data_IF_746526525716
#
_entry.id   IF_746526525716
#
_cell.length_a   1.000
_cell.length_b   1.000
_cell.length_c   1.000
_cell.angle_alpha   90.00
_cell.angle_beta   90.00
_cell.angle_gamma   90.00
#
_symmetry.space_group_name_H-M   'P 1'
#
loop_
_entity.id
_entity.type
_entity.pdbx_description
1 polymer ?
#
# COMPACT_ATOMS: atom_id res chain seq x y z
N UNK A 1 -22.17 53.25 -27.06
CA UNK A 1 -22.43 52.43 -27.28
C UNK A 1 -21.70 51.19 -27.15
N UNK A 2 -20.14 51.55 -28.11
CA UNK A 2 -19.22 50.35 -28.14
C UNK A 2 -18.73 50.27 -26.09
N UNK A 3 -18.09 50.97 -25.51
CA UNK A 3 -17.69 50.85 -24.14
C UNK A 3 -18.51 50.04 -23.57
N UNK A 4 -20.03 50.09 -23.52
CA UNK A 4 -21.38 49.10 -22.65
C UNK A 4 -20.48 47.79 -23.46
N UNK A 5 -20.67 47.88 -24.33
CA UNK A 5 -19.99 46.14 -25.11
C UNK A 5 -18.64 46.20 -24.72
N UNK A 6 -17.95 46.59 -24.55
CA UNK A 6 -16.47 46.35 -24.06
C UNK A 6 -16.43 45.76 -22.54
N UNK A 7 -17.46 46.70 -21.37
CA UNK A 7 -17.64 46.25 -20.28
C UNK A 7 -18.20 44.97 -20.06
N UNK A 8 -19.41 44.96 -20.82
CA UNK A 8 -20.23 43.47 -21.17
C UNK A 8 -19.32 42.38 -20.94
N UNK A 9 -18.29 42.36 -21.59
CA UNK A 9 -17.67 41.53 -22.36
C UNK A 9 -16.26 40.65 -20.97
N UNK A 10 -15.92 42.12 -20.67
CA UNK A 10 -14.74 42.00 -19.72
C UNK A 10 -15.76 41.51 -18.31
N UNK A 11 -16.78 41.30 -17.62
CA UNK A 11 -17.67 41.18 -16.72
C UNK A 11 -17.74 39.46 -16.87
N UNK A 12 -18.12 38.77 -18.28
CA UNK A 12 -18.16 38.00 -18.25
C UNK A 12 -17.12 36.99 -18.83
N UNK A 13 -15.82 37.36 -19.24
CA UNK A 13 -14.50 36.94 -18.90
C UNK A 13 -14.28 36.51 -17.94
N UNK A 14 -14.45 37.69 -16.79
CA UNK A 14 -14.17 37.40 -15.54
C UNK A 14 -14.90 36.74 -14.72
N UNK A 15 -15.74 36.60 -14.81
CA UNK A 15 -17.16 35.56 -14.58
C UNK A 15 -16.63 33.81 -14.82
N UNK A 16 -16.40 33.95 -16.27
CA UNK A 16 -15.82 32.81 -16.55
C UNK A 16 -14.86 32.16 -16.19
N UNK A 17 -13.56 33.12 -16.12
CA UNK A 17 -12.48 32.69 -15.19
C UNK A 17 -12.60 32.12 -13.67
N UNK A 18 -13.60 33.16 -12.87
CA UNK A 18 -13.45 32.46 -11.74
C UNK A 18 -14.04 31.44 -11.37
N UNK A 19 -15.22 30.86 -12.61
CA UNK A 19 -15.68 29.75 -12.33
C UNK A 19 -14.58 28.64 -12.59
N UNK A 20 -13.83 28.53 -13.43
CA UNK A 20 -12.64 27.65 -13.96
C UNK A 20 -12.02 27.58 -12.64
N UNK A 21 -11.53 28.78 -12.05
CA UNK A 21 -10.86 28.24 -11.14
C UNK A 21 -11.30 27.91 -9.77
N UNK A 22 -12.29 28.11 -9.70
CA UNK A 22 -13.49 27.34 -8.31
C UNK A 22 -13.70 25.89 -9.22
N UNK A 23 -14.20 25.45 -10.12
CA UNK A 23 -13.85 23.94 -10.70
C UNK A 23 -12.75 23.73 -10.61
N UNK A 24 -11.30 24.31 -10.77
CA UNK A 24 -10.12 23.48 -10.50
C UNK A 24 -9.74 23.35 -9.17
N UNK A 25 -10.50 23.92 -8.06
CA UNK A 25 -10.03 23.59 -6.52
C UNK A 25 -10.90 23.24 -6.21
N UNK A 26 -12.30 22.60 -6.61
CA UNK A 26 -13.04 22.02 -5.96
C UNK A 26 -13.29 20.91 -6.69
N UNK A 27 -12.99 20.49 -7.96
CA UNK A 27 -12.00 19.46 -8.60
C UNK A 27 -10.56 19.06 -8.54
N UNK A 28 -10.17 18.65 -6.97
CA UNK A 28 -9.24 18.48 -6.88
C UNK A 28 -9.59 16.84 -7.12
N UNK A 29 -8.63 16.44 -8.34
CA UNK A 29 -8.36 15.03 -8.53
C UNK A 29 -8.25 14.26 -7.27
N UNK A 30 -9.14 13.41 -6.66
CA UNK A 30 -8.97 12.93 -5.23
C UNK A 30 -8.36 11.52 -5.91
N UNK A 31 -6.69 11.44 -5.85
CA UNK A 31 -5.27 10.75 -6.04
C UNK A 31 -6.13 9.49 -5.28
N UNK A 32 -6.53 8.76 -6.10
CA UNK A 32 -6.54 7.73 -5.17
C UNK A 32 -5.21 7.05 -4.61
N UNK A 33 -5.17 7.10 -3.34
CA UNK A 33 -3.93 7.12 -2.38
C UNK A 33 -3.54 5.62 -2.64
N UNK A 34 -2.63 5.55 -3.92
CA UNK A 34 -2.07 4.26 -4.12
C UNK A 34 -2.14 3.39 -2.66
N UNK A 35 -3.15 2.47 -2.03
CA UNK A 35 -2.74 1.87 -1.00
C UNK A 35 -1.56 1.32 -0.49
N UNK A 36 -0.64 1.99 -0.32
CA UNK A 36 0.68 1.73 0.49
C UNK A 36 0.54 0.62 1.33
N UNK A 37 0.93 -0.92 1.38
CA UNK A 37 0.40 -1.77 2.49
C UNK A 37 1.34 -1.18 3.21
N UNK A 38 0.75 -0.44 4.85
CA UNK A 38 1.17 -0.28 5.65
C UNK A 38 1.70 -1.15 6.30
N UNK A 39 3.48 -0.30 6.09
CA UNK A 39 4.66 -1.38 6.61
C UNK A 39 4.58 -1.66 8.08
N UNK A 40 4.22 -0.32 8.70
CA UNK A 40 4.17 -0.66 10.72
C UNK A 40 2.94 -1.28 10.64
N UNK A 41 1.80 -2.02 10.24
CA UNK A 41 0.76 -2.48 10.57
C UNK A 41 1.18 -4.13 10.12
N UNK A 42 2.42 -3.99 9.06
CA UNK A 42 2.91 -5.58 8.67
C UNK A 42 3.86 -5.88 9.51
N UNK A 43 4.80 -5.12 10.32
CA UNK A 43 5.43 -5.50 11.63
C UNK A 43 4.78 -5.69 12.70
N UNK A 44 3.24 -5.54 13.10
CA UNK A 44 2.83 -6.01 14.19
C UNK A 44 2.13 -7.01 13.65
N UNK A 45 1.68 -7.53 12.46
CA UNK A 45 1.06 -8.72 12.07
C UNK A 45 2.24 -9.31 12.25
N UNK A 46 3.52 -9.54 11.67
CA UNK A 46 4.34 -10.19 11.55
C UNK A 46 4.71 -10.71 13.71
N UNK A 47 4.79 -10.05 14.44
CA UNK A 47 5.34 -9.93 15.35
C UNK A 47 4.04 -10.82 16.03
N UNK A 48 2.62 -10.51 15.79
CA UNK A 48 1.98 -11.55 16.31
C UNK A 48 1.88 -12.86 15.91
N UNK A 49 1.95 -13.16 14.72
CA UNK A 49 1.47 -14.45 13.87
C UNK A 49 3.01 -15.11 13.19
N UNK A 50 4.03 -14.50 13.16
CA UNK A 50 5.28 -14.81 12.41
C UNK A 50 6.47 -15.28 13.46
N UNK A 51 6.22 -14.36 13.94
CA UNK A 51 7.42 -14.48 15.28
C UNK A 51 7.88 -15.22 15.80
N UNK A 52 7.03 -16.24 15.97
CA UNK A 52 6.94 -17.59 17.19
C UNK A 52 7.60 -18.50 16.69
N UNK A 53 7.60 -18.79 15.08
CA UNK A 53 8.61 -19.30 14.27
C UNK A 53 9.18 -19.17 13.95
N UNK A 54 9.42 -17.77 13.14
CA UNK A 54 10.53 -17.07 12.74
C UNK A 54 11.45 -16.36 12.99
N UNK A 55 11.38 -16.60 14.28
CA UNK A 55 12.05 -14.95 15.16
C UNK A 55 11.37 -13.71 15.61
N UNK A 56 11.64 -12.92 16.29
CA UNK A 56 11.39 -11.75 16.23
C UNK A 56 12.14 -10.67 15.50
N UNK A 57 13.44 -11.22 14.80
CA UNK A 57 13.62 -10.50 13.58
C UNK A 57 13.92 -10.80 12.35
N UNK A 58 13.38 -11.85 12.40
CA UNK A 58 13.38 -12.70 10.93
C UNK A 58 14.43 -13.89 11.06
N UNK A 59 15.30 -13.89 12.29
CA UNK A 59 16.39 -14.48 12.52
C UNK A 59 16.03 -16.30 11.63
N UNK A 60 14.87 -16.46 12.11
CA UNK A 60 14.71 -18.09 12.06
C UNK A 60 14.57 -18.66 13.80
N UNK A 61 14.27 -20.09 13.24
CA UNK A 61 13.45 -20.58 15.02
C UNK A 61 12.89 -22.33 14.30
N UNK A 62 11.86 -22.53 14.54
CA UNK A 62 10.79 -23.80 14.27
C UNK A 62 10.83 -23.77 12.62
N UNK A 63 10.93 -22.03 11.70
CA UNK A 63 10.91 -21.77 11.12
C UNK A 63 12.11 -21.19 10.36
N UNK A 64 12.19 -21.34 9.10
CA UNK A 64 13.56 -20.53 8.26
C UNK A 64 14.11 -19.28 8.40
N UNK A 65 14.71 -18.71 8.80
CA UNK A 65 15.50 -17.53 8.42
C UNK A 65 14.80 -17.06 7.30
N UNK A 66 14.00 -15.29 7.45
CA UNK A 66 13.49 -15.09 6.65
C UNK A 66 14.57 -13.75 6.34
N UNK A 67 15.52 -13.21 7.22
CA UNK A 67 16.45 -12.04 7.13
C UNK A 67 17.57 -12.68 6.65
N UNK A 68 17.52 -12.17 5.20
CA UNK A 68 18.42 -12.00 4.34
C UNK A 68 17.72 -13.28 3.01
N UNK A 69 17.45 -14.19 3.14
CA UNK A 69 16.48 -15.50 3.13
C UNK A 69 15.25 -15.42 1.82
N UNK A 70 15.32 -14.37 1.34
CA UNK A 70 14.18 -14.83 -0.07
C UNK A 70 14.50 -15.03 -1.25
N UNK A 71 15.29 -15.59 -1.56
CA UNK A 71 16.11 -15.31 -3.05
C UNK A 71 15.80 -16.60 -3.66
N UNK A 72 14.43 -17.32 -3.51
CA UNK A 72 13.39 -18.00 -4.00
C UNK A 72 12.60 -17.56 -4.53
N UNK A 73 11.99 -16.43 -4.35
CA UNK A 73 10.86 -15.24 -4.51
C UNK A 73 11.31 -14.08 -5.26
N UNK A 74 10.56 -14.05 -6.57
CA UNK A 74 10.94 -12.96 -7.59
C UNK A 74 10.14 -11.63 -7.49
N UNK A 75 9.18 -11.69 -6.63
CA UNK A 75 8.22 -10.33 -6.11
C UNK A 75 7.78 -10.46 -5.13
N UNK A 76 7.18 -9.47 -4.39
CA UNK A 76 6.89 -9.82 -2.99
C UNK A 76 5.22 -9.97 -2.82
N UNK A 77 4.84 -10.08 -4.30
CA UNK A 77 2.82 -10.82 -4.67
C UNK A 77 3.90 -12.12 -4.14
N UNK A 78 4.38 -12.78 -4.68
CA UNK A 78 4.92 -14.35 -4.73
C UNK A 78 5.16 -14.82 -3.36
N UNK A 79 5.53 -13.51 -2.14
CA UNK A 79 5.89 -13.88 -0.50
C UNK A 79 3.80 -13.54 -0.19
N UNK A 80 3.26 -13.05 -0.90
CA UNK A 80 2.03 -13.04 -0.48
C UNK A 80 0.77 -13.96 -0.39
N UNK A 81 1.51 -14.56 -1.76
CA UNK A 81 0.42 -16.10 -2.30
C UNK A 81 1.26 -16.99 -0.81
N UNK A 82 2.87 -16.93 -1.27
CA UNK A 82 2.91 -18.35 -0.35
C UNK A 82 2.31 -18.16 1.23
N UNK A 83 2.35 -17.20 1.85
CA UNK A 83 2.14 -16.52 3.47
C UNK A 83 0.55 -17.26 3.25
N UNK A 84 -0.08 -16.60 2.40
CA UNK A 84 -2.19 -17.05 1.90
C UNK A 84 -1.93 -18.43 1.82
N UNK A 85 -1.63 -19.21 1.33
CA UNK A 85 -1.57 -20.85 0.97
C UNK A 85 -1.10 -21.26 2.49
N UNK A 86 0.41 -20.95 2.82
CA UNK A 86 0.97 -21.74 3.47
C UNK A 86 1.72 -22.70 3.08
N UNK A 87 2.32 -23.40 4.01
CA UNK A 87 2.97 -25.36 3.71
C UNK A 87 2.40 -26.28 4.08
N UNK A 88 1.51 -27.24 4.04
CA UNK A 88 0.73 -28.20 4.92
C UNK A 88 1.93 -29.16 5.66
N UNK A 89 1.30 -29.14 7.11
CA UNK A 89 2.07 -29.55 8.06
C UNK A 89 3.53 -28.72 8.41
N UNK A 90 3.52 -27.91 8.01
CA UNK A 90 5.29 -26.97 8.40
C UNK A 90 4.08 -25.77 8.40
N UNK A 91 3.63 -24.71 7.66
CA UNK A 91 3.62 -23.82 7.90
C UNK A 91 1.76 -23.42 7.85
N UNK A 92 1.06 -22.65 8.56
CA UNK A 92 0.02 -22.35 8.44
C UNK A 92 -0.44 -21.65 7.33
N UNK A 93 -1.57 -21.79 6.48
CA UNK A 93 -1.99 -20.83 5.55
C UNK A 93 -2.71 -19.68 6.05
N UNK A 94 -2.93 -17.98 5.60
CA UNK A 94 -3.60 -17.01 6.08
C UNK A 94 -4.22 -16.51 5.63
N UNK A 95 -4.75 -16.93 4.73
CA UNK A 95 -6.06 -17.30 3.73
C UNK A 95 -7.61 -16.88 4.23
N UNK A 96 -7.50 -17.43 5.48
CA UNK A 96 -8.73 -17.78 6.24
C UNK A 96 -8.76 -16.46 7.38
N UNK A 97 -7.48 -15.99 8.06
CA UNK A 97 -7.23 -15.70 9.27
C UNK A 97 -6.93 -13.98 8.92
N UNK A 98 -6.24 -14.02 7.91
CA UNK A 98 -5.59 -12.14 7.53
C UNK A 98 -6.67 -12.07 6.33
N UNK A 99 -7.21 -10.82 5.94
CA UNK A 99 -7.70 -10.00 5.31
C UNK A 99 -6.35 -10.11 3.87
N UNK A 100 -6.99 -9.93 2.73
CA UNK A 100 -5.83 -9.69 1.40
C UNK A 100 -4.98 -8.81 1.63
N UNK A 101 -5.34 -7.40 2.28
CA UNK A 101 -4.61 -6.38 2.87
C UNK A 101 -3.42 -6.78 3.64
N UNK A 102 -3.91 -7.43 4.44
CA UNK A 102 -3.13 -7.55 5.91
C UNK A 102 -1.89 -8.32 5.32
N UNK A 103 -2.44 -9.37 5.03
CA UNK A 103 -1.65 -10.48 3.92
C UNK A 103 -0.05 -9.52 2.94
N UNK A 104 -0.79 -8.78 2.32
CA UNK A 104 -0.08 -7.80 1.87
C UNK A 104 1.18 -7.19 2.32
N UNK A 105 0.55 -6.47 3.74
CA UNK A 105 1.38 -5.18 4.33
C UNK A 105 2.12 -6.37 4.95
N UNK A 106 2.11 -7.77 5.57
CA UNK A 106 3.31 -8.75 6.53
C UNK A 106 4.32 -8.93 5.31
N UNK A 107 3.71 -9.43 4.61
CA UNK A 107 4.73 -9.76 3.06
C UNK A 107 5.67 -8.56 2.19
N UNK A 108 4.85 -7.09 2.45
CA UNK A 108 5.68 -6.44 2.58
C UNK A 108 6.56 -6.05 3.43
N UNK A 109 6.77 -6.25 4.52
CA UNK A 109 7.50 -5.93 5.42
C UNK A 109 8.49 -6.88 5.87
N UNK A 110 7.91 -8.54 5.47
CA UNK A 110 9.09 -9.04 5.44
C UNK A 110 10.47 -8.92 3.71
N UNK A 111 9.73 -8.41 3.15
CA UNK A 111 9.79 -8.14 1.77
C UNK A 111 10.99 -7.08 1.97
N UNK A 112 10.87 -6.13 2.97
CA UNK A 112 11.55 -4.79 2.52
C UNK A 112 12.02 -4.86 4.07
N UNK A 113 12.51 -4.92 4.85
CA UNK A 113 12.73 -4.95 6.00
C UNK A 113 13.82 -5.79 6.83
N UNK A 114 13.23 -7.50 6.61
CA UNK A 114 13.53 -8.27 7.03
C UNK A 114 14.87 -8.62 6.16
N UNK A 115 14.35 -9.07 4.79
CA UNK A 115 15.00 -9.62 3.46
C UNK A 115 16.00 -8.40 2.66
N UNK A 116 15.34 -7.14 3.06
CA UNK A 116 16.71 -6.04 2.89
C UNK A 116 16.38 -6.07 0.88
N UNK A 117 14.88 -5.96 0.26
CA UNK A 117 14.40 -6.15 -0.86
C UNK A 117 13.87 -4.88 -1.21
#
# INVERSE_FOLDING_TARGET
MFKRIVDGLQVVVALAAAVTVVLLVTVSPTVAEVDTPDVSAGADLFQANCSGCHGPEGEGGIGPALAGGLESFDAVEDVARFVSAGVPGRMPGFETRMTPDQVNAVAQFVWTDLAGR
#
